data_IF_869972616543
#
_entry.id   IF_869972616543
#
_cell.length_a   1.000
_cell.length_b   1.000
_cell.length_c   1.000
_cell.angle_alpha   90.00
_cell.angle_beta   90.00
_cell.angle_gamma   90.00
#
_symmetry.space_group_name_H-M   'P 1'
#
loop_
_entity.id
_entity.type
_entity.pdbx_description
1 polymer ?
#
# COMPACT_ATOMS: atom_id res chain seq x y z
N UNK A 1 10.00 27.47 -3.97
CA UNK A 1 9.86 26.88 -4.55
C UNK A 1 9.36 26.63 -4.78
N UNK A 2 9.86 26.69 -4.16
CA UNK A 2 9.18 26.14 -5.38
C UNK A 2 9.40 26.41 -5.82
N UNK A 3 9.62 26.45 -5.64
CA UNK A 3 9.04 26.65 -6.52
C UNK A 3 8.74 26.11 -7.30
N UNK A 4 8.32 25.98 -7.28
CA UNK A 4 8.03 25.46 -7.59
C UNK A 4 8.09 25.57 -7.63
N UNK A 5 7.76 25.81 -7.59
CA UNK A 5 7.06 25.57 -7.67
C UNK A 5 7.46 24.90 -6.79
N UNK A 6 7.91 24.60 -6.42
CA UNK A 6 7.59 24.40 -5.42
C UNK A 6 6.74 23.08 -4.88
N UNK A 7 5.72 23.08 -5.00
CA UNK A 7 5.10 22.68 -4.75
C UNK A 7 4.90 21.73 -5.63
N UNK A 8 5.18 22.02 -6.96
CA UNK A 8 4.97 21.30 -7.31
C UNK A 8 5.56 19.79 -7.66
N UNK A 9 6.73 20.52 -7.42
CA UNK A 9 7.75 19.68 -7.52
C UNK A 9 7.67 18.73 -6.16
N UNK A 10 7.66 18.94 -5.07
CA UNK A 10 7.25 17.89 -4.45
C UNK A 10 6.38 16.46 -4.81
N UNK A 11 5.01 17.25 -5.08
CA UNK A 11 4.26 16.20 -5.64
C UNK A 11 4.58 14.99 -6.25
N UNK A 12 5.46 15.23 -7.49
CA UNK A 12 6.29 14.15 -8.42
C UNK A 12 7.07 13.51 -8.10
N UNK A 13 7.35 13.54 -6.57
CA UNK A 13 8.18 12.58 -6.13
C UNK A 13 7.63 12.05 -5.07
N UNK A 14 6.34 11.87 -4.90
CA UNK A 14 5.49 11.53 -3.90
C UNK A 14 5.56 12.24 -2.65
N UNK A 15 5.98 13.00 -2.80
CA UNK A 15 5.61 13.85 -1.71
C UNK A 15 4.69 15.74 -1.36
N UNK A 16 4.37 15.56 -1.38
CA UNK A 16 3.25 16.97 -1.54
C UNK A 16 3.66 17.90 -0.55
N UNK A 17 4.22 18.86 -1.14
CA UNK A 17 4.72 20.33 -0.23
C UNK A 17 3.15 21.13 0.03
N UNK A 18 3.47 21.49 0.00
CA UNK A 18 2.63 21.84 0.20
C UNK A 18 2.63 22.82 0.77
N UNK A 19 2.11 23.76 0.84
CA UNK A 19 2.45 24.22 1.68
C UNK A 19 1.84 24.34 1.82
N UNK A 20 1.53 24.78 2.01
CA UNK A 20 1.48 24.54 1.98
C UNK A 20 1.30 24.00 2.23
N UNK A 21 1.00 23.63 2.13
CA UNK A 21 1.26 22.87 1.70
C UNK A 21 1.53 21.82 2.05
N UNK A 22 1.31 21.94 1.77
CA UNK A 22 2.31 21.19 1.74
C UNK A 22 2.45 20.00 2.02
N UNK A 23 3.66 19.98 2.86
CA UNK A 23 4.58 18.74 3.00
C UNK A 23 3.87 17.68 3.84
N UNK A 24 3.42 16.36 3.11
CA UNK A 24 3.08 15.28 3.92
C UNK A 24 4.24 14.54 4.39
N UNK A 25 4.62 14.45 5.59
CA UNK A 25 5.39 13.43 6.02
C UNK A 25 4.76 12.67 6.69
N UNK A 26 5.08 11.17 6.24
CA UNK A 26 5.16 9.37 6.61
C UNK A 26 5.68 9.33 7.99
N UNK A 27 4.72 8.52 8.76
CA UNK A 27 5.59 8.67 10.27
C UNK A 27 6.50 6.77 9.90
N UNK A 28 7.60 6.64 10.63
CA UNK A 28 8.59 5.49 10.66
C UNK A 28 7.82 4.38 10.22
N UNK A 29 6.78 4.45 10.75
CA UNK A 29 5.90 2.89 11.21
C UNK A 29 5.58 2.60 10.02
N UNK A 30 4.76 3.85 8.55
CA UNK A 30 3.95 3.66 7.52
C UNK A 30 5.45 3.47 6.48
N UNK A 31 6.92 4.21 7.04
CA UNK A 31 8.03 3.81 5.95
C UNK A 31 7.87 2.65 6.52
N UNK A 32 8.07 2.00 7.56
CA UNK A 32 8.92 0.55 7.72
C UNK A 32 7.52 -0.71 7.08
N UNK A 33 6.23 -0.37 7.10
CA UNK A 33 5.19 -1.21 6.24
C UNK A 33 5.45 -0.87 4.98
N UNK A 34 5.68 0.10 4.22
CA UNK A 34 5.87 0.47 2.64
C UNK A 34 6.74 -0.46 2.12
N UNK A 35 8.05 -0.61 3.01
CA UNK A 35 9.19 -1.05 3.12
C UNK A 35 9.25 -2.67 2.65
N UNK A 36 8.32 -2.96 3.86
CA UNK A 36 7.92 -4.82 4.11
C UNK A 36 6.89 -4.97 2.66
N UNK A 37 6.08 -4.30 2.35
CA UNK A 37 5.05 -4.69 1.32
C UNK A 37 5.97 -4.86 0.16
N UNK A 38 6.93 -3.89 -0.51
CA UNK A 38 7.66 -3.86 -1.30
C UNK A 38 8.62 -5.57 -1.24
N UNK A 39 9.10 -5.36 -0.13
CA UNK A 39 9.93 -6.64 0.04
C UNK A 39 8.86 -7.79 -0.19
N UNK A 40 8.06 -7.66 0.61
CA UNK A 40 7.27 -9.22 0.19
C UNK A 40 6.78 -9.58 -1.71
N UNK A 41 6.46 -8.27 -2.19
CA UNK A 41 5.79 -8.11 -2.96
C UNK A 41 7.17 -9.09 -4.03
N UNK A 42 8.39 -8.45 -3.98
CA UNK A 42 9.32 -8.86 -4.56
C UNK A 42 9.52 -10.19 -4.36
N UNK A 43 9.57 -11.03 -3.12
CA UNK A 43 9.75 -12.03 -2.54
C UNK A 43 9.06 -12.90 -3.46
N UNK A 44 7.98 -12.93 -3.35
CA UNK A 44 6.48 -13.54 -3.40
C UNK A 44 5.91 -13.15 -5.00
N UNK A 45 6.27 -12.73 -5.46
CA UNK A 45 6.48 -12.18 -7.07
C UNK A 45 5.10 -11.79 -7.35
N UNK A 46 4.38 -10.78 -6.38
CA UNK A 46 3.28 -10.08 -7.04
C UNK A 46 2.99 -9.58 -7.99
N UNK A 47 2.01 -9.55 -8.73
CA UNK A 47 1.90 -8.88 -9.87
C UNK A 47 1.66 -7.44 -9.24
N UNK A 48 1.26 -6.40 -10.50
CA UNK A 48 1.65 -5.05 -10.00
C UNK A 48 -0.28 -4.89 -9.15
N UNK A 49 -0.98 -5.14 -9.93
CA UNK A 49 -2.26 -5.16 -9.36
C UNK A 49 -2.53 -5.94 -7.64
N UNK A 50 -1.87 -6.76 -7.66
CA UNK A 50 -1.69 -7.48 -6.62
C UNK A 50 -0.95 -6.48 -5.24
N UNK A 51 -0.13 -6.09 -6.11
CA UNK A 51 1.02 -5.28 -4.81
C UNK A 51 0.21 -3.90 -4.60
N UNK A 52 -1.03 -3.07 -5.40
CA UNK A 52 -1.43 -2.22 -5.37
C UNK A 52 -2.71 -2.86 -4.05
N UNK A 53 -3.20 -4.27 -3.71
CA UNK A 53 -4.36 -4.52 -3.29
C UNK A 53 -3.39 -5.06 -1.41
N UNK A 54 -2.44 -5.41 -1.67
CA UNK A 54 -1.71 -5.66 -0.92
C UNK A 54 -1.15 -4.23 0.42
N UNK A 55 -0.79 -3.50 -0.79
CA UNK A 55 -0.04 -2.29 -0.05
C UNK A 55 -1.21 -1.43 0.93
N UNK A 56 -2.64 -1.32 0.25
CA UNK A 56 -3.76 -0.92 1.02
C UNK A 56 -4.32 -1.86 2.26
N UNK A 57 -4.60 -3.08 1.96
CA UNK A 57 -4.36 -3.96 3.22
C UNK A 57 -3.49 -3.88 3.97
N UNK A 58 -2.40 -3.67 3.91
CA UNK A 58 -1.24 -3.02 5.26
C UNK A 58 -1.41 -1.99 5.77
N UNK A 59 -2.45 -0.96 4.78
CA UNK A 59 -3.01 0.15 5.85
C UNK A 59 -3.72 -0.12 6.35
N UNK A 60 -4.80 -1.33 6.32
CA UNK A 60 -5.93 -1.43 7.19
C UNK A 60 -7.20 -1.37 7.04
N UNK A 61 -7.39 -0.70 5.39
CA UNK A 61 -8.42 -0.82 4.13
C UNK A 61 -8.99 -1.61 4.48
N UNK A 62 -10.62 -1.81 4.29
CA UNK A 62 -11.55 -2.84 4.21
C UNK A 62 -11.59 -3.13 3.31
N UNK A 63 -12.34 -4.50 2.77
CA UNK A 63 -12.21 -5.00 1.45
C UNK A 63 -12.91 -3.89 0.06
N UNK A 64 -14.27 -3.56 0.90
CA UNK A 64 -15.43 -2.40 0.11
C UNK A 64 -14.15 -1.11 0.32
N UNK A 65 -13.47 -0.07 0.88
CA UNK A 65 -12.81 0.58 0.59
C UNK A 65 -11.57 0.27 -1.08
N UNK A 66 -11.19 -0.64 -0.50
CA UNK A 66 -10.22 -1.38 -1.51
C UNK A 66 -11.08 -0.92 -2.47
N UNK A 67 -11.91 -1.64 -2.99
CA UNK A 67 -12.51 -1.94 -4.44
C UNK A 67 -13.05 -0.91 -4.97
N UNK A 68 -13.20 0.20 -3.61
CA UNK A 68 -13.74 1.52 -4.31
C UNK A 68 -12.21 1.90 -4.89
N UNK A 69 -11.39 2.19 -3.96
CA UNK A 69 -10.11 2.99 -4.34
C UNK A 69 -9.31 2.29 -5.81
N UNK A 70 -9.70 1.11 -5.97
CA UNK A 70 -8.94 0.48 -7.14
C UNK A 70 -10.18 0.54 -8.10
N UNK A 71 -11.39 0.32 -8.03
CA UNK A 71 -12.04 0.56 -9.15
C UNK A 71 -12.75 -0.83 -9.70
N UNK A 72 -12.21 -1.74 -8.88
CA UNK A 72 -12.23 -3.47 -9.18
C UNK A 72 -14.24 -3.73 -8.33
N UNK A 73 -14.69 -4.67 -8.99
CA UNK A 73 -15.36 -5.88 -8.19
C UNK A 73 -15.26 -6.54 -7.02
N UNK A 74 -16.17 -6.65 -6.36
CA UNK A 74 -15.67 -7.35 -5.18
C UNK A 74 -15.01 -9.15 -5.62
N UNK A 75 -15.65 -9.73 -6.81
CA UNK A 75 -14.79 -10.67 -7.38
C UNK A 75 -13.70 -11.19 -7.80
N UNK A 76 -13.13 -9.43 -8.13
CA UNK A 76 -11.63 -8.92 -8.72
C UNK A 76 -11.65 -9.14 -7.70
N UNK A 77 -11.78 -8.31 -6.58
CA UNK A 77 -10.86 -8.29 -5.14
C UNK A 77 -10.43 -9.37 -4.24
N UNK A 78 -11.61 -10.13 -4.34
CA UNK A 78 -11.26 -11.88 -3.70
C UNK A 78 -10.26 -12.01 -4.40
N UNK A 79 -10.19 -12.50 -5.90
CA UNK A 79 -9.63 -12.80 -6.65
C UNK A 79 -7.77 -12.39 -6.11
N UNK A 80 -7.66 -11.56 -6.02
CA UNK A 80 -6.47 -10.69 -5.95
C UNK A 80 -6.02 -10.61 -4.67
N UNK A 81 -6.71 -10.94 -3.48
CA UNK A 81 -6.36 -11.59 -2.27
C UNK A 81 -6.24 -12.91 -2.14
N UNK A 82 -6.95 -13.69 -2.57
CA UNK A 82 -6.57 -14.90 -2.69
C UNK A 82 -5.25 -15.84 -2.79
N UNK A 83 -5.20 -14.83 -4.71
CA UNK A 83 -3.56 -15.30 -5.00
C UNK A 83 -2.72 -14.82 -3.96
N UNK A 84 -2.66 -13.53 -3.47
CA UNK A 84 -1.68 -12.82 -2.62
C UNK A 84 -1.38 -14.16 -1.37
N UNK A 85 -2.39 -14.44 -0.65
CA UNK A 85 -2.56 -15.32 0.24
C UNK A 85 -2.11 -16.37 -0.26
N UNK A 86 -2.35 -17.24 -1.29
CA UNK A 86 -1.23 -18.48 -2.11
C UNK A 86 0.07 -17.64 -2.27
N UNK A 87 0.23 -17.55 -2.81
CA UNK A 87 1.25 -16.86 -3.20
C UNK A 87 2.48 -16.64 -1.76
N UNK A 88 2.00 -16.38 -1.03
CA UNK A 88 2.61 -15.88 0.47
C UNK A 88 2.62 -17.39 1.48
N UNK A 89 1.49 -18.22 1.07
CA UNK A 89 1.49 -18.98 1.91
C UNK A 89 1.03 -19.36 3.32
N UNK A 90 -0.33 -18.11 3.19
CA UNK A 90 -0.71 -17.71 4.55
C UNK A 90 -2.20 -17.77 4.56
N UNK A 91 -3.05 -17.72 5.42
CA UNK A 91 -4.58 -17.78 5.32
C UNK A 91 -5.13 -16.89 5.85
N UNK A 92 -5.34 -15.59 6.47
CA UNK A 92 -5.68 -14.93 7.24
C UNK A 92 -4.59 -13.49 6.95
N UNK A 93 -5.78 -12.52 7.44
CA UNK A 93 -5.19 -11.16 7.25
C UNK A 93 -4.24 -10.60 8.95
N UNK A 94 -4.79 -11.80 9.78
CA UNK A 94 -3.78 -11.70 10.73
C UNK A 94 -2.46 -12.38 10.42
N UNK A 95 -2.17 -13.00 9.67
CA UNK A 95 -1.12 -13.76 9.39
C UNK A 95 -0.17 -12.32 8.28
N UNK A 96 -1.23 -12.09 7.74
CA UNK A 96 -0.65 -11.20 6.73
C UNK A 96 0.28 -9.66 7.51
N UNK A 97 -0.43 -9.20 8.83
CA UNK A 97 -0.14 -8.36 9.45
C UNK A 97 1.34 -8.93 10.48
N UNK A 98 1.22 -10.26 10.47
CA UNK A 98 2.71 -10.78 11.11
C UNK A 98 3.34 -10.87 10.23
N UNK A 99 3.59 -10.86 8.62
CA UNK A 99 4.65 -10.72 8.05
C UNK A 99 4.95 -9.59 7.36
N UNK A 100 4.35 -8.96 7.77
CA UNK A 100 4.38 -7.38 7.59
C UNK A 100 5.31 -6.50 9.08
N UNK A 101 4.95 -7.67 10.07
CA UNK A 101 5.98 -6.39 11.26
C UNK A 101 4.77 -5.82 11.88
N UNK A 102 3.55 -5.70 11.47
CA UNK A 102 2.39 -4.53 12.04
C UNK A 102 1.92 -5.21 13.44
N UNK A 103 1.45 -4.59 14.39
CA UNK A 103 0.74 -4.93 15.33
C UNK A 103 -1.05 -4.95 14.85
N UNK A 104 -1.62 -6.01 15.34
CA UNK A 104 -2.89 -6.18 14.60
C UNK A 104 -3.91 -5.92 15.64
#
# INVERSE_FOLDING_TARGET
VLLFSEKELASKWGVDILEEGGLIERTAEEERVGTRVAELSATYRLSPREQEVLALLAEGKTGRVIQQELFIAEGTFKAHTRHIYEKMGINSRKELFELLGVSS
#
